data_IF_282035043091
#
_entry.id   IF_282035043091
#
_cell.length_a   1.000
_cell.length_b   1.000
_cell.length_c   1.000
_cell.angle_alpha   90.00
_cell.angle_beta   90.00
_cell.angle_gamma   90.00
#
_symmetry.space_group_name_H-M   'P 1'
#
loop_
_entity.id
_entity.type
_entity.pdbx_description
1 polymer ?
#
# COMPACT_ATOMS: atom_id res chain seq x y z
N UNK A 1 39.77 -43.28 -3.27
CA UNK A 1 40.69 -43.73 -2.13
C UNK A 1 41.19 -41.93 -1.94
N UNK A 2 41.16 -41.77 -0.49
CA UNK A 2 42.07 -40.39 -0.17
C UNK A 2 43.29 -40.91 0.19
N UNK A 3 44.68 -40.70 -0.15
CA UNK A 3 46.22 -40.51 0.06
C UNK A 3 46.24 -40.00 1.43
N UNK A 4 46.20 -41.13 2.19
CA UNK A 4 46.88 -40.39 3.31
C UNK A 4 48.77 -40.40 3.11
N UNK A 5 49.07 -39.15 3.82
CA UNK A 5 50.40 -39.33 3.52
C UNK A 5 50.80 -39.71 5.09
N UNK A 6 51.89 -40.50 5.57
CA UNK A 6 52.79 -40.33 6.57
C UNK A 6 52.98 -39.18 7.66
N UNK A 7 53.36 -38.88 8.70
CA UNK A 7 53.54 -37.61 8.85
C UNK A 7 55.32 -37.73 8.84
N UNK A 8 56.02 -38.46 8.55
CA UNK A 8 57.59 -38.44 8.46
C UNK A 8 57.51 -37.76 7.18
N UNK A 9 56.89 -37.55 6.26
CA UNK A 9 56.93 -36.83 4.95
C UNK A 9 56.07 -35.48 4.53
N UNK A 10 55.87 -34.77 5.62
CA UNK A 10 55.80 -33.25 5.85
C UNK A 10 57.09 -32.43 5.52
N UNK A 11 56.67 -31.80 4.45
CA UNK A 11 57.69 -30.69 3.65
C UNK A 11 58.43 -31.49 2.61
N UNK A 12 58.34 -32.60 2.28
CA UNK A 12 59.36 -33.07 1.25
C UNK A 12 58.60 -33.36 -0.29
N UNK A 13 59.38 -33.42 -1.22
CA UNK A 13 58.73 -33.84 -2.34
C UNK A 13 58.89 -35.11 -2.72
N UNK A 14 57.89 -35.83 -2.65
CA UNK A 14 57.46 -37.49 -3.05
C UNK A 14 56.89 -37.31 -4.27
N UNK A 15 57.20 -38.83 -5.07
CA UNK A 15 56.63 -38.73 -6.32
C UNK A 15 54.80 -39.96 -6.17
N UNK A 16 54.15 -39.50 -6.90
CA UNK A 16 52.77 -40.14 -6.88
C UNK A 16 53.19 -41.56 -7.59
N UNK A 17 52.86 -42.76 -6.31
CA UNK A 17 52.80 -44.19 -7.05
C UNK A 17 51.59 -44.16 -8.61
N UNK A 18 50.57 -43.20 -8.61
CA UNK A 18 49.81 -43.83 -9.41
C UNK A 18 50.24 -42.71 -11.30
N UNK A 19 50.75 -41.63 -10.67
CA UNK A 19 51.33 -41.12 -12.00
C UNK A 19 52.49 -40.13 -12.04
N UNK A 20 53.04 -40.78 -11.55
CA UNK A 20 54.89 -40.41 -11.41
C UNK A 20 54.65 -38.94 -11.03
N UNK A 21 54.03 -38.42 -11.25
CA UNK A 21 54.08 -36.64 -10.92
C UNK A 21 55.13 -36.07 -9.38
N UNK A 22 55.31 -35.24 -9.47
CA UNK A 22 56.32 -34.55 -8.38
C UNK A 22 54.89 -33.80 -7.48
N UNK A 23 55.07 -34.05 -6.60
CA UNK A 23 54.14 -33.46 -5.32
C UNK A 23 54.91 -33.27 -4.74
N UNK A 24 54.59 -32.05 -3.84
CA UNK A 24 54.93 -31.41 -2.37
C UNK A 24 54.28 -31.13 -1.16
N UNK A 25 53.94 -31.77 -0.09
CA UNK A 25 53.40 -31.76 1.03
C UNK A 25 53.52 -30.67 1.81
N UNK A 26 52.39 -30.04 2.01
CA UNK A 26 52.43 -28.57 3.47
C UNK A 26 53.25 -29.34 4.37
N UNK A 27 53.77 -28.30 4.95
CA UNK A 27 54.68 -28.56 6.40
C UNK A 27 53.88 -28.36 7.49
N UNK A 28 52.69 -27.98 7.30
CA UNK A 28 51.71 -27.60 8.44
C UNK A 28 50.38 -28.58 8.68
N UNK A 29 50.34 -29.75 8.78
CA UNK A 29 48.61 -30.44 9.10
C UNK A 29 48.64 -29.86 10.38
N UNK A 30 47.20 -29.16 10.23
CA UNK A 30 46.34 -28.98 11.85
C UNK A 30 46.23 -30.32 12.00
N UNK A 31 46.26 -30.72 13.16
CA UNK A 31 46.02 -31.55 14.03
C UNK A 31 44.42 -32.30 14.12
N UNK A 32 44.23 -33.27 13.44
CA UNK A 32 43.21 -34.17 13.71
C UNK A 32 42.47 -34.37 15.08
N UNK A 33 42.13 -33.72 15.66
CA UNK A 33 41.47 -33.98 17.00
C UNK A 33 40.17 -34.19 17.21
N UNK A 34 39.55 -35.28 17.65
CA UNK A 34 38.45 -35.41 17.06
C UNK A 34 37.38 -34.56 17.81
N UNK A 35 36.18 -34.24 17.37
CA UNK A 35 35.37 -33.50 17.54
C UNK A 35 34.00 -34.40 16.95
N UNK A 36 33.25 -34.63 18.55
CA UNK A 36 32.38 -35.07 18.66
C UNK A 36 30.91 -34.40 17.59
N UNK A 37 30.19 -35.07 17.35
CA UNK A 37 28.85 -35.08 16.31
C UNK A 37 28.55 -33.82 16.36
N UNK A 38 28.48 -32.61 15.30
CA UNK A 38 28.30 -31.52 15.61
C UNK A 38 27.00 -31.13 15.76
N UNK A 39 27.08 -30.04 17.44
CA UNK A 39 26.31 -29.12 16.98
C UNK A 39 25.84 -28.13 15.54
N UNK A 40 24.86 -28.33 15.08
CA UNK A 40 24.70 -27.31 14.00
C UNK A 40 24.62 -25.47 14.53
N UNK A 41 25.55 -25.05 13.93
CA UNK A 41 25.75 -23.88 14.55
C UNK A 41 24.25 -23.15 13.71
N UNK A 42 22.96 -22.86 15.12
CA UNK A 42 22.67 -21.22 15.55
C UNK A 42 23.52 -20.54 15.52
N UNK A 43 23.82 -19.31 14.98
CA UNK A 43 23.23 -18.10 14.94
C UNK A 43 23.83 -17.67 14.10
N UNK A 44 23.96 -17.01 12.74
CA UNK A 44 23.69 -15.47 12.19
C UNK A 44 22.91 -14.85 12.82
N UNK A 45 22.84 -13.65 13.68
CA UNK A 45 21.86 -12.77 14.11
C UNK A 45 21.07 -12.72 12.94
N UNK A 46 19.51 -13.06 12.72
CA UNK A 46 18.19 -13.32 12.08
C UNK A 46 17.98 -11.86 12.56
N UNK A 47 18.79 -10.77 11.37
CA UNK A 47 18.27 -9.40 11.57
C UNK A 47 16.67 -9.20 11.05
N UNK A 48 15.79 -9.12 11.39
CA UNK A 48 14.63 -8.62 10.93
C UNK A 48 14.50 -7.51 9.50
N UNK A 49 14.06 -7.50 8.69
CA UNK A 49 14.12 -6.52 7.10
C UNK A 49 13.25 -5.37 7.53
N UNK A 50 14.20 -4.02 7.37
CA UNK A 50 13.06 -2.81 7.61
C UNK A 50 11.72 -2.99 6.25
N UNK A 51 10.50 -3.48 7.30
CA UNK A 51 9.76 -3.00 6.97
C UNK A 51 8.71 -1.73 6.09
N UNK A 52 8.57 -2.34 5.11
CA UNK A 52 8.12 -0.60 3.87
C UNK A 52 6.41 -0.21 4.47
N UNK A 53 5.95 0.71 4.10
CA UNK A 53 4.59 0.99 4.95
C UNK A 53 4.27 -0.15 3.77
N UNK A 54 2.70 -1.52 3.97
CA UNK A 54 2.35 -1.69 2.87
C UNK A 54 1.36 -1.07 2.62
N UNK A 55 0.92 -0.18 3.15
CA UNK A 55 -0.52 0.63 3.22
C UNK A 55 -0.66 2.20 2.63
N UNK A 56 0.54 2.75 3.35
CA UNK A 56 0.40 4.57 2.65
C UNK A 56 1.42 3.99 1.54
N UNK A 57 1.14 5.30 0.13
CA UNK A 57 1.98 5.16 -0.57
C UNK A 57 2.97 6.24 -0.50
N UNK A 58 3.96 6.59 -1.08
CA UNK A 58 4.57 7.92 -1.08
C UNK A 58 3.77 8.85 -1.13
N UNK A 59 3.76 9.64 -0.38
CA UNK A 59 3.00 11.25 -0.60
C UNK A 59 3.52 12.31 -2.25
N UNK A 60 4.79 12.32 -1.87
CA UNK A 60 5.20 13.17 -3.28
C UNK A 60 5.39 12.39 -4.35
N UNK A 61 5.30 10.98 -4.45
CA UNK A 61 4.86 10.29 -5.87
C UNK A 61 3.44 10.47 -6.14
N UNK A 62 2.43 10.55 -5.31
CA UNK A 62 1.14 10.83 -5.31
C UNK A 62 0.27 12.44 -5.55
N UNK A 63 1.31 12.79 -5.09
CA UNK A 63 1.08 14.83 -5.86
C UNK A 63 1.60 14.49 -7.20
N UNK A 64 2.83 14.24 -7.14
CA UNK A 64 2.73 14.39 -8.52
C UNK A 64 2.36 14.01 -9.91
N UNK A 65 2.11 12.80 -9.32
CA UNK A 65 1.08 11.96 -10.49
C UNK A 65 -0.51 12.77 -10.65
N UNK A 66 -0.80 13.30 -9.43
CA UNK A 66 -2.01 14.10 -8.93
C UNK A 66 -2.06 15.31 -9.95
N UNK A 67 -0.84 16.26 -9.73
CA UNK A 67 -0.21 17.28 -10.60
C UNK A 67 -0.59 17.10 -12.04
N UNK A 68 -0.07 15.81 -12.49
CA UNK A 68 0.19 15.50 -14.12
C UNK A 68 -0.88 15.11 -14.43
N UNK A 69 -1.83 14.27 -13.80
CA UNK A 69 -3.57 14.47 -14.14
C UNK A 69 -4.15 15.15 -14.01
N UNK A 70 -3.82 16.58 -13.42
CA UNK A 70 -4.24 17.75 -13.89
C UNK A 70 -4.17 18.76 -14.85
N UNK A 71 -2.64 18.36 -15.08
CA UNK A 71 -2.28 19.42 -16.19
C UNK A 71 -2.35 18.84 -17.11
N UNK A 72 -2.85 17.66 -17.76
CA UNK A 72 -3.68 16.27 -18.54
C UNK A 72 -5.02 16.65 -18.56
N UNK A 73 -6.04 16.73 -18.11
CA UNK A 73 -7.34 17.25 -17.84
C UNK A 73 -7.43 18.67 -18.40
N UNK A 74 -6.39 19.75 -18.11
CA UNK A 74 -6.81 20.79 -18.75
C UNK A 74 -6.33 21.08 -20.13
N UNK A 75 -5.26 20.49 -20.72
CA UNK A 75 -4.79 20.10 -21.73
C UNK A 75 -5.91 19.84 -22.75
N UNK A 76 -6.44 18.39 -22.28
CA UNK A 76 -7.62 17.87 -23.02
C UNK A 76 -8.42 18.99 -23.19
N UNK A 77 -8.95 19.90 -22.95
CA UNK A 77 -9.89 21.07 -22.48
C UNK A 77 -9.56 22.35 -23.26
N UNK A 78 -8.73 22.40 -23.74
CA UNK A 78 -8.43 23.77 -24.27
C UNK A 78 -8.38 23.41 -25.78
N UNK A 79 -8.51 22.71 -26.55
CA UNK A 79 -9.11 22.43 -28.03
C UNK A 79 -10.62 22.76 -27.94
N UNK A 80 -11.48 22.47 -27.14
CA UNK A 80 -12.79 22.11 -26.69
C UNK A 80 -13.42 24.22 -26.49
N UNK A 81 -12.36 25.01 -26.58
CA UNK A 81 -12.99 26.11 -26.03
C UNK A 81 -14.38 26.75 -27.12
N UNK A 82 -15.48 27.23 -26.30
CA UNK A 82 -16.31 27.67 -27.70
C UNK A 82 -16.10 28.97 -28.30
N UNK A 83 -16.50 28.81 -29.47
CA UNK A 83 -16.76 30.16 -29.77
C UNK A 83 -17.16 31.18 -29.37
N UNK A 84 -16.77 32.58 -29.19
CA UNK A 84 -17.26 33.99 -28.10
C UNK A 84 -18.64 34.33 -28.68
N UNK A 85 -19.32 33.62 -29.59
CA UNK A 85 -20.42 34.46 -30.40
C UNK A 85 -21.59 33.17 -29.88
N UNK A 86 -21.11 32.02 -28.80
CA UNK A 86 -22.28 31.31 -29.32
C UNK A 86 -22.78 31.03 -27.88
N UNK A 87 -24.25 31.43 -27.79
CA UNK A 87 -25.13 30.91 -26.51
C UNK A 87 -24.67 29.88 -25.99
N UNK A 88 -24.78 30.10 -24.47
CA UNK A 88 -24.82 29.10 -23.35
C UNK A 88 -26.01 27.75 -23.72
N UNK A 89 -26.77 28.44 -24.33
CA UNK A 89 -27.95 27.10 -24.93
C UNK A 89 -27.40 26.24 -25.84
N UNK A 90 -26.66 26.80 -26.29
CA UNK A 90 -26.37 25.64 -27.62
C UNK A 90 -25.02 25.07 -27.70
N UNK A 91 -24.20 25.25 -26.47
CA UNK A 91 -23.09 24.31 -26.09
C UNK A 91 -23.17 22.92 -26.50
N UNK A 92 -21.84 22.67 -27.23
CA UNK A 92 -21.71 20.73 -27.21
C UNK A 92 -21.33 20.54 -25.84
N UNK A 93 -21.52 19.57 -25.39
CA UNK A 93 -21.28 18.33 -23.98
C UNK A 93 -20.14 18.97 -23.76
N UNK A 94 -18.83 18.79 -24.38
CA UNK A 94 -17.14 19.14 -24.44
C UNK A 94 -17.22 21.04 -23.89
N UNK A 95 -17.84 21.44 -24.83
CA UNK A 95 -17.84 22.92 -24.99
C UNK A 95 -18.62 23.65 -23.91
N UNK A 96 -19.46 23.10 -22.88
CA UNK A 96 -19.86 23.24 -21.73
C UNK A 96 -18.67 22.42 -20.41
N UNK A 97 -18.22 21.49 -20.32
CA UNK A 97 -17.34 21.28 -19.03
C UNK A 97 -15.99 22.38 -19.38
N UNK A 98 -15.87 22.69 -20.72
CA UNK A 98 -14.87 23.75 -21.63
C UNK A 98 -14.97 24.81 -20.02
N UNK A 99 -16.14 25.55 -20.47
CA UNK A 99 -16.94 26.59 -19.87
C UNK A 99 -17.04 26.82 -18.52
N UNK A 100 -17.88 25.58 -18.25
CA UNK A 100 -17.64 25.28 -16.28
C UNK A 100 -15.94 25.15 -15.73
N UNK A 101 -15.47 24.90 -16.34
CA UNK A 101 -13.47 24.46 -15.98
C UNK A 101 -13.23 26.12 -16.13
N UNK A 102 -13.06 26.60 -17.24
CA UNK A 102 -12.32 27.68 -17.01
C UNK A 102 -13.17 29.25 -17.02
N UNK A 103 -14.31 29.07 -16.24
CA UNK A 103 -15.05 30.31 -16.47
C UNK A 103 -14.53 30.62 -14.59
N UNK A 104 -14.53 29.54 -13.71
CA UNK A 104 -14.45 29.82 -12.27
C UNK A 104 -13.14 28.69 -12.37
N UNK A 105 -11.77 29.28 -12.85
CA UNK A 105 -10.50 28.65 -13.36
C UNK A 105 -9.85 28.48 -11.49
N UNK A 106 -10.30 29.48 -10.52
CA UNK A 106 -9.33 29.03 -8.97
C UNK A 106 -10.16 28.23 -8.20
N UNK A 107 -11.47 27.71 -8.37
CA UNK A 107 -12.28 26.95 -7.38
C UNK A 107 -12.40 25.61 -8.50
N UNK A 108 -12.34 25.44 -9.58
CA UNK A 108 -12.56 24.07 -10.50
C UNK A 108 -10.99 23.55 -10.66
N UNK A 109 -9.85 24.54 -10.57
CA UNK A 109 -8.48 23.90 -10.45
C UNK A 109 -8.45 23.34 -9.22
N UNK A 110 -8.69 23.85 -8.15
CA UNK A 110 -9.10 23.28 -6.32
C UNK A 110 -9.44 21.90 -6.47
N UNK A 111 -11.03 21.81 -6.86
CA UNK A 111 -11.40 20.86 -6.86
C UNK A 111 -11.01 19.83 -8.02
N UNK A 112 -10.54 20.09 -8.93
CA UNK A 112 -10.00 18.95 -9.87
C UNK A 112 -8.41 18.43 -9.11
N UNK A 113 -8.01 19.44 -8.71
CA UNK A 113 -6.64 18.60 -7.88
C UNK A 113 -6.83 18.18 -6.82
N UNK A 114 -7.96 18.77 -6.21
CA UNK A 114 -7.92 17.48 -5.22
C UNK A 114 -8.56 16.39 -5.35
N UNK A 115 -9.66 16.35 -6.40
CA UNK A 115 -9.58 14.81 -7.50
C UNK A 115 -8.71 13.90 -7.86
N UNK A 116 -7.81 14.65 -8.53
CA UNK A 116 -6.70 14.05 -9.03
C UNK A 116 -5.67 13.50 -8.13
N UNK A 117 -5.30 14.03 -7.32
CA UNK A 117 -4.78 13.44 -6.33
C UNK A 117 -5.31 12.36 -5.49
N UNK A 118 -6.61 12.62 -5.03
CA UNK A 118 -7.25 11.46 -4.61
C UNK A 118 -7.21 10.42 -5.59
N UNK A 119 -7.63 10.46 -6.62
CA UNK A 119 -7.20 9.57 -7.69
C UNK A 119 -6.29 8.96 -7.99
N UNK A 120 -5.13 9.51 -7.55
CA UNK A 120 -3.78 9.40 -7.69
C UNK A 120 -3.55 8.18 -6.62
N UNK A 121 -3.49 8.53 -5.09
CA UNK A 121 -3.59 7.92 -4.02
C UNK A 121 -4.46 6.60 -4.20
N UNK A 122 -5.45 6.71 -4.60
CA UNK A 122 -5.94 5.60 -4.47
C UNK A 122 -5.82 4.51 -5.79
N UNK A 123 -5.27 4.60 -6.76
CA UNK A 123 -4.06 4.13 -7.69
C UNK A 123 -3.24 3.42 -7.11
N UNK A 124 -2.55 4.01 -6.14
CA UNK A 124 -1.15 3.07 -5.88
C UNK A 124 -1.71 2.29 -4.74
N UNK A 125 -2.78 2.67 -4.24
CA UNK A 125 -3.04 1.64 -3.31
C UNK A 125 -4.00 0.78 -3.56
N UNK A 126 -4.33 0.46 -4.76
CA UNK A 126 -4.81 -0.74 -5.53
C UNK A 126 -4.31 -0.99 -5.90
N UNK A 127 -3.10 -0.98 -6.33
CA UNK A 127 -1.26 -1.16 -6.92
C UNK A 127 -0.83 -2.17 -5.82
N UNK A 128 -0.55 -1.67 -4.93
CA UNK A 128 -0.54 -2.13 -3.61
C UNK A 128 -0.93 -3.35 -3.15
N UNK A 129 -2.49 -3.10 -2.74
CA UNK A 129 -3.58 -4.35 -2.53
C UNK A 129 -3.67 -5.49 -3.78
N UNK A 130 -3.71 -5.54 -4.60
CA UNK A 130 -3.19 -6.07 -5.81
C UNK A 130 -2.07 -7.06 -5.72
N UNK A 131 -1.16 -6.53 -5.39
CA UNK A 131 0.43 -7.25 -5.43
C UNK A 131 0.12 -8.14 -4.02
N UNK A 132 -0.40 -7.22 -2.77
CA UNK A 132 -0.36 -8.45 -1.23
C UNK A 132 -1.50 -9.55 -1.23
N UNK A 133 -2.79 -9.07 -2.32
CA UNK A 133 -3.65 -10.47 -2.81
C UNK A 133 -2.80 -11.27 -3.50
N UNK A 134 -1.74 -11.16 -4.35
CA UNK A 134 -0.79 -12.05 -4.94
C UNK A 134 0.02 -12.92 -3.88
N UNK A 135 0.25 -12.30 -2.55
CA UNK A 135 0.94 -13.12 -1.83
C UNK A 135 -0.06 -14.11 -0.76
N UNK A 136 -0.84 -13.78 -0.81
CA UNK A 136 -2.46 -14.40 0.14
C UNK A 136 -2.01 -16.23 -1.09
N UNK A 137 -1.77 -15.92 -2.11
CA UNK A 137 -2.22 -17.30 -3.04
C UNK A 137 -0.88 -18.21 -2.76
N UNK A 138 0.52 -17.63 -1.98
CA UNK A 138 1.42 -18.24 -1.56
C UNK A 138 1.20 -19.23 -0.52
N UNK A 139 1.89 -20.59 -0.91
CA UNK A 139 2.08 -21.45 -0.08
C UNK A 139 3.20 -21.23 1.36
N UNK A 140 2.86 -20.15 2.14
CA UNK A 140 3.77 -19.66 3.16
C UNK A 140 4.32 -20.79 4.23
N UNK A 141 3.18 -21.70 4.45
CA UNK A 141 3.52 -22.53 5.46
C UNK A 141 3.41 -24.14 4.78
N UNK A 142 4.32 -24.85 3.97
CA UNK A 142 4.16 -25.36 3.06
C UNK A 142 4.45 -26.90 3.97
N UNK A 143 3.54 -27.59 3.77
CA UNK A 143 2.77 -28.84 4.72
C UNK A 143 4.18 -29.92 4.62
N UNK A 144 5.48 -30.15 3.53
CA UNK A 144 6.25 -30.80 3.45
C UNK A 144 7.17 -30.55 4.90
N UNK A 145 7.29 -29.64 5.23
CA UNK A 145 8.21 -29.19 6.36
C UNK A 145 7.62 -30.04 7.64
N UNK A 146 6.40 -30.35 7.87
CA UNK A 146 5.73 -30.96 8.93
C UNK A 146 4.30 -30.37 8.88
N UNK A 147 3.75 -31.29 9.98
CA UNK A 147 1.81 -31.00 10.13
C UNK A 147 1.80 -29.81 11.08
N UNK A 148 2.44 -30.54 12.11
CA UNK A 148 2.77 -29.16 13.05
C UNK A 148 3.93 -28.80 13.50
N UNK A 149 3.86 -27.29 14.03
CA UNK A 149 4.89 -26.43 14.20
C UNK A 149 5.34 -26.64 15.63
N UNK A 150 6.98 -27.18 16.36
CA UNK A 150 6.84 -27.66 17.35
C UNK A 150 8.56 -26.33 17.56
N UNK A 151 8.91 -26.91 18.60
CA UNK A 151 10.39 -26.04 19.04
C UNK A 151 11.66 -26.67 18.10
N UNK A 152 11.97 -27.87 17.49
CA UNK A 152 12.58 -28.31 17.45
C UNK A 152 12.45 -27.76 15.95
N UNK A 153 11.23 -28.13 15.15
CA UNK A 153 11.23 -27.53 13.72
C UNK A 153 11.07 -25.92 13.57
N UNK A 154 10.45 -24.94 14.25
CA UNK A 154 10.24 -23.59 13.80
C UNK A 154 10.99 -22.99 13.20
N UNK A 155 12.42 -23.01 13.58
CA UNK A 155 13.84 -22.64 12.94
C UNK A 155 13.50 -22.78 11.48
N UNK A 156 13.35 -24.03 10.91
CA UNK A 156 13.04 -24.44 9.33
C UNK A 156 12.19 -23.72 9.07
N UNK A 157 11.04 -23.45 9.65
CA UNK A 157 10.01 -22.61 9.40
C UNK A 157 10.13 -21.18 8.76
N UNK A 158 10.89 -20.65 9.91
CA UNK A 158 11.63 -19.43 9.98
C UNK A 158 12.39 -19.23 8.42
N UNK A 159 13.50 -20.22 8.60
CA UNK A 159 14.34 -20.68 7.60
C UNK A 159 13.69 -20.34 5.71
N UNK A 160 12.50 -21.07 5.65
CA UNK A 160 12.14 -20.80 4.53
C UNK A 160 11.40 -19.60 4.44
N UNK A 161 10.28 -18.85 5.22
CA UNK A 161 10.26 -17.17 5.02
C UNK A 161 11.27 -16.71 4.84
N UNK A 162 12.59 -16.40 5.32
CA UNK A 162 13.48 -15.78 5.02
C UNK A 162 13.98 -16.06 3.52
N UNK A 163 14.11 -17.20 2.87
CA UNK A 163 14.33 -17.60 1.51
C UNK A 163 13.07 -17.31 0.36
N UNK A 164 11.73 -16.67 1.18
CA UNK A 164 11.36 -16.06 0.13
C UNK A 164 11.68 -14.78 -0.79
N UNK A 165 11.08 -14.48 -1.78
CA UNK A 165 11.65 -13.43 -2.39
C UNK A 165 11.14 -11.98 -1.72
N UNK A 166 12.34 -10.83 -1.89
CA UNK A 166 11.80 -9.88 -1.39
C UNK A 166 10.69 -8.88 -1.58
N UNK A 167 10.30 -8.79 -2.45
CA UNK A 167 8.85 -8.48 -3.26
C UNK A 167 7.88 -9.37 -2.44
N UNK A 168 7.60 -10.47 -1.44
CA UNK A 168 6.63 -11.19 -1.07
C UNK A 168 7.04 -11.35 0.27
N UNK A 169 8.10 -10.83 0.87
CA UNK A 169 8.67 -11.03 2.33
C UNK A 169 7.76 -9.23 3.10
N UNK A 170 7.25 -8.39 2.01
CA UNK A 170 7.30 -7.25 2.31
C UNK A 170 5.17 -6.81 2.21
N UNK A 171 4.73 -8.40 2.64
CA UNK A 171 3.23 -8.68 2.67
C UNK A 171 3.12 -8.76 4.31
N UNK A 172 1.68 -7.71 4.03
CA UNK A 172 1.46 -8.07 5.83
C UNK A 172 1.24 -9.96 6.47
N UNK A 173 0.68 -10.58 5.59
CA UNK A 173 0.70 -11.32 6.17
C UNK A 173 2.18 -12.06 6.29
N UNK A 174 3.41 -12.10 5.56
CA UNK A 174 4.70 -12.58 5.96
C UNK A 174 4.99 -12.50 6.63
N UNK A 175 4.92 -10.45 6.81
CA UNK A 175 5.79 -10.55 7.81
C UNK A 175 5.12 -10.57 9.40
N UNK A 176 3.76 -10.80 9.55
CA UNK A 176 3.09 -11.32 10.85
C UNK A 176 2.91 -12.69 11.09
N UNK A 177 3.60 -14.31 10.05
CA UNK A 177 3.83 -14.84 10.33
C UNK A 177 5.20 -15.00 11.11
N UNK A 178 5.88 -14.65 10.27
CA UNK A 178 7.38 -13.79 10.49
C UNK A 178 7.52 -13.70 12.09
N UNK A 179 6.89 -12.70 12.23
CA UNK A 179 6.61 -11.96 14.06
C UNK A 179 5.96 -13.20 14.97
N UNK A 180 5.53 -14.15 14.41
CA UNK A 180 4.72 -15.28 15.05
C UNK A 180 5.47 -16.44 15.54
N UNK A 181 5.97 -17.01 14.52
CA UNK A 181 6.84 -17.55 14.17
C UNK A 181 8.29 -17.90 15.20
N UNK A 182 9.02 -16.36 15.31
CA UNK A 182 10.06 -15.68 16.01
C UNK A 182 9.68 -15.31 17.34
N UNK A 183 8.30 -15.20 17.81
CA UNK A 183 7.83 -15.28 19.47
C UNK A 183 7.57 -16.37 19.67
N UNK A 184 7.22 -17.40 18.96
CA UNK A 184 7.27 -18.67 19.31
C UNK A 184 8.50 -19.69 19.24
N UNK A 185 9.22 -19.24 18.62
CA UNK A 185 10.53 -20.28 18.82
C UNK A 185 11.21 -19.59 20.27
N UNK A 186 10.89 -18.31 20.70
CA UNK A 186 11.63 -17.51 21.65
C UNK A 186 10.47 -18.37 23.55
N UNK A 187 9.08 -17.70 23.16
CA UNK A 187 8.54 -18.12 24.35
C UNK A 187 7.86 -19.70 24.42
N UNK A 188 7.68 -20.31 23.06
CA UNK A 188 7.20 -21.72 23.25
C UNK A 188 5.49 -22.09 24.05
N UNK A 189 5.28 -20.90 23.41
CA UNK A 189 4.02 -21.00 24.21
C UNK A 189 2.99 -20.13 22.81
N UNK A 190 1.71 -20.92 22.57
CA UNK A 190 0.57 -20.80 21.50
C UNK A 190 -0.37 -19.77 21.93
N UNK A 191 -0.41 -19.60 23.64
CA UNK A 191 -1.42 -18.41 24.02
C UNK A 191 -0.90 -17.19 23.23
N UNK A 192 0.67 -16.97 23.47
CA UNK A 192 1.10 -15.46 23.84
C UNK A 192 0.93 -15.47 22.10
N UNK A 193 1.23 -16.53 21.50
CA UNK A 193 1.64 -16.17 19.81
C UNK A 193 -0.07 -15.37 19.84
N UNK A 194 -0.78 -16.07 19.86
CA UNK A 194 -2.17 -15.84 19.88
C UNK A 194 -2.30 -13.68 20.38
N UNK A 195 -2.11 -13.89 21.42
CA UNK A 195 -2.26 -12.62 22.40
C UNK A 195 -1.77 -11.44 20.79
N UNK A 196 -0.55 -12.04 20.49
CA UNK A 196 0.42 -10.80 20.27
C UNK A 196 -0.29 -10.79 18.69
N UNK A 197 -1.07 -11.92 17.96
CA UNK A 197 -1.61 -11.86 16.83
C UNK A 197 -2.51 -10.95 16.61
N UNK A 198 -3.90 -11.42 17.83
CA UNK A 198 -4.88 -10.33 17.71
C UNK A 198 -4.43 -8.66 17.87
N UNK A 199 -3.19 -8.35 19.08
CA UNK A 199 -2.75 -7.29 18.52
C UNK A 199 -2.85 -6.80 17.60
N UNK A 200 -1.69 -7.93 16.82
CA UNK A 200 -1.59 -6.68 15.35
C UNK A 200 -2.37 -6.70 14.20
N UNK A 201 -3.80 -7.44 14.40
CA UNK A 201 -4.71 -7.25 13.73
C UNK A 201 -5.18 -5.95 13.98
N UNK A 202 -5.81 -5.52 15.38
CA UNK A 202 -5.85 -4.12 15.78
C UNK A 202 -5.07 -3.13 15.20
N UNK A 203 -3.72 -3.41 15.42
CA UNK A 203 -2.75 -2.10 14.60
C UNK A 203 -2.76 -2.14 13.37
N UNK A 204 -2.81 -3.13 12.40
CA UNK A 204 -3.08 -3.02 11.16
C UNK A 204 -4.88 -2.34 10.69
N UNK A 205 -5.11 -3.10 11.31
CA UNK A 205 -6.87 -2.29 10.81
C UNK A 205 -6.84 -0.87 11.09
N UNK A 206 -6.46 -0.45 12.16
CA UNK A 206 -6.12 1.29 12.66
C UNK A 206 -4.80 1.91 11.81
N UNK A 207 -3.97 1.05 11.51
CA UNK A 207 -3.38 1.69 10.29
C UNK A 207 -4.20 1.93 8.74
N UNK A 208 -4.70 0.60 8.47
CA UNK A 208 -5.47 1.04 7.31
C UNK A 208 -6.44 1.82 7.37
N UNK A 209 -7.50 2.08 8.28
CA UNK A 209 -8.08 3.41 8.73
C UNK A 209 -7.49 4.57 8.31
N UNK A 210 -6.11 4.77 9.41
CA UNK A 210 -5.10 5.82 8.77
C UNK A 210 -5.15 6.68 7.41
N UNK A 211 -4.57 5.58 6.99
CA UNK A 211 -4.28 6.16 5.69
C UNK A 211 -5.28 6.13 4.61
N UNK A 212 -6.50 6.29 4.85
CA UNK A 212 -7.77 7.08 3.97
C UNK A 212 -7.96 8.51 4.57
N UNK A 213 -7.62 8.83 5.82
CA UNK A 213 -7.63 9.96 6.31
C UNK A 213 -7.84 11.21 5.62
N UNK A 214 -6.54 11.38 4.41
CA UNK A 214 -6.31 12.53 3.46
C UNK A 214 -7.64 12.30 2.84
N UNK A 215 -7.65 10.94 2.33
CA UNK A 215 -8.64 10.89 0.90
C UNK A 215 -9.97 11.86 1.52
N UNK A 216 -10.40 11.28 2.63
CA UNK A 216 -11.95 11.83 3.13
C UNK A 216 -11.46 13.05 3.82
N UNK A 217 -10.69 13.47 3.78
CA UNK A 217 -10.69 15.19 4.44
C UNK A 217 -11.04 15.96 2.71
N UNK A 218 -10.17 15.34 1.78
CA UNK A 218 -11.04 15.61 0.13
C UNK A 218 -11.86 15.56 0.09
N UNK A 219 -12.82 14.73 0.43
CA UNK A 219 -14.50 13.93 0.17
C UNK A 219 -14.94 15.20 1.01
N UNK A 220 -14.79 15.80 2.00
CA UNK A 220 -15.38 16.89 2.60
C UNK A 220 -14.86 18.45 2.16
N UNK A 221 -14.08 18.52 1.92
CA UNK A 221 -13.53 19.91 1.11
C UNK A 221 -13.71 20.21 -0.48
N UNK A 222 -13.99 19.14 -1.30
CA UNK A 222 -14.66 19.17 -2.35
C UNK A 222 -16.07 20.04 -2.48
N UNK A 223 -16.71 19.49 -1.99
CA UNK A 223 -18.10 20.50 -1.64
C UNK A 223 -18.30 21.38 -0.86
N UNK A 224 -17.74 21.90 0.00
CA UNK A 224 -17.16 23.27 0.21
C UNK A 224 -16.63 24.17 -0.50
N UNK A 225 -15.66 23.47 -0.92
CA UNK A 225 -15.42 24.61 -2.11
C UNK A 225 -15.88 24.71 -3.02
N UNK A 226 -16.97 23.72 -3.28
CA UNK A 226 -18.07 24.13 -4.24
C UNK A 226 -18.70 25.41 -3.85
N UNK A 227 -19.34 25.24 -2.91
CA UNK A 227 -19.90 26.54 -2.01
C UNK A 227 -19.24 27.68 -1.90
N UNK A 228 -18.13 28.02 -1.68
CA UNK A 228 -17.27 29.01 -1.85
C UNK A 228 -17.47 29.63 -3.14
N UNK A 229 -17.31 28.79 -4.06
CA UNK A 229 -17.88 28.79 -5.28
C UNK A 229 -19.00 29.72 -5.58
N UNK A 230 -20.02 28.98 -5.18
CA UNK A 230 -21.35 29.73 -5.16
C UNK A 230 -21.27 31.18 -4.21
N UNK A 231 -21.23 31.41 -3.10
CA UNK A 231 -20.62 32.94 -2.36
C UNK A 231 -19.91 33.57 -3.32
N UNK A 232 -18.67 33.47 -3.92
CA UNK A 232 -17.85 34.26 -4.68
C UNK A 232 -18.69 34.70 -5.89
N UNK A 233 -19.49 33.53 -6.42
CA UNK A 233 -20.09 33.97 -7.50
C UNK A 233 -21.45 35.30 -7.62
N UNK A 234 -21.99 34.56 -6.40
CA UNK A 234 -23.57 35.15 -5.79
C UNK A 234 -23.10 36.52 -5.61
N UNK A 235 -21.86 36.95 -4.68
CA UNK A 235 -21.44 38.15 -4.31
C UNK A 235 -21.01 39.59 -5.32
N UNK A 236 -20.34 38.57 -6.68
CA UNK A 236 -19.57 39.30 -7.79
C UNK A 236 -21.14 39.91 -8.30
N UNK A 237 -22.23 39.07 -8.06
CA UNK A 237 -23.36 39.11 -9.45
C UNK A 237 -24.09 39.98 -8.78
N UNK A 238 -24.30 40.31 -7.35
CA UNK A 238 -24.67 41.32 -6.46
C UNK A 238 -24.40 42.91 -6.07
N UNK A 239 -23.00 42.43 -6.77
CA UNK A 239 -21.76 43.42 -6.24
C UNK A 239 -22.23 44.57 -7.73
N UNK A 240 -22.35 43.85 -8.63
CA UNK A 240 -22.43 44.56 -10.14
C UNK A 240 -23.44 45.60 -9.94
N UNK A 241 -24.69 45.16 -9.20
CA UNK A 241 -25.84 46.25 -9.30
C UNK A 241 -26.15 47.66 -8.87
N UNK A 242 -25.64 48.12 -9.83
CA UNK A 242 -25.80 49.68 -9.50
C UNK A 242 -26.95 50.75 -9.91
N UNK A 243 -28.08 50.75 -8.56
CA UNK A 243 -29.18 51.39 -8.65
C UNK A 243 -29.17 52.93 -8.72
N UNK A 244 -27.72 53.33 -8.87
CA UNK A 244 -27.66 54.69 -9.36
C UNK A 244 -28.45 55.83 -10.44
N UNK A 245 -28.96 54.55 -11.14
CA UNK A 245 -29.83 55.66 -12.44
C UNK A 245 -31.04 54.46 -12.93
N UNK A 246 -32.20 54.44 -11.83
CA UNK A 246 -33.61 53.63 -11.91
C UNK A 246 -34.19 54.05 -12.64
N UNK A 247 -34.31 55.21 -13.52
CA UNK A 247 -34.73 56.14 -14.91
C UNK A 247 -34.47 55.49 -16.28
N UNK A 248 -34.08 54.49 -15.96
CA UNK A 248 -33.55 53.94 -17.09
C UNK A 248 -33.63 52.16 -16.95
N UNK A 249 -35.08 52.04 -17.85
CA UNK A 249 -35.49 50.53 -17.75
C UNK A 249 -34.60 49.55 -18.62
N UNK A 250 -33.23 50.43 -19.35
CA UNK A 250 -32.56 49.65 -19.89
C UNK A 250 -31.50 49.02 -19.11
N UNK A 251 -31.13 49.80 -18.47
CA UNK A 251 -30.23 49.93 -17.12
C UNK A 251 -30.88 48.46 -16.24
N UNK A 252 -32.04 48.74 -15.83
CA UNK A 252 -32.39 47.28 -14.82
C UNK A 252 -32.35 46.79 -15.98
N UNK A 253 -33.06 46.30 -16.97
CA UNK A 253 -33.04 44.78 -17.57
C UNK A 253 -31.48 44.24 -17.77
N UNK A 254 -30.37 45.10 -18.13
CA UNK A 254 -29.05 44.55 -18.04
C UNK A 254 -28.49 43.62 -16.59
N UNK A 255 -29.12 45.41 -15.64
CA UNK A 255 -28.72 44.62 -14.36
C UNK A 255 -29.45 42.78 -13.71
N UNK A 256 -30.37 42.70 -14.16
CA UNK A 256 -31.12 41.67 -13.66
C UNK A 256 -30.47 40.31 -14.83
N UNK A 257 -30.02 40.87 -16.17
CA UNK A 257 -29.74 39.77 -16.51
C UNK A 257 -28.26 39.56 -16.23
N UNK A 258 -27.70 40.54 -15.69
CA UNK A 258 -26.01 39.96 -15.20
C UNK A 258 -26.09 39.53 -13.73
N UNK A 259 -27.07 39.56 -12.85
CA UNK A 259 -27.39 38.74 -11.67
C UNK A 259 -27.79 37.18 -12.42
N UNK A 260 -28.88 37.17 -13.12
CA UNK A 260 -29.12 35.46 -13.76
C UNK A 260 -27.86 34.86 -14.29
N UNK A 261 -27.37 35.81 -15.39
CA UNK A 261 -25.65 35.48 -15.51
C UNK A 261 -25.03 34.63 -14.48
N UNK A 262 -24.94 35.65 -13.50
CA UNK A 262 -23.83 35.10 -12.27
C UNK A 262 -24.59 34.44 -11.25
N UNK A 263 -26.04 33.90 -11.63
CA UNK A 263 -26.40 33.21 -10.77
C UNK A 263 -26.22 31.60 -11.37
N UNK A 264 -26.14 31.51 -13.03
CA UNK A 264 -26.33 30.54 -13.15
C UNK A 264 -24.86 30.20 -13.01
N UNK A 265 -23.81 30.72 -13.71
CA UNK A 265 -22.37 30.09 -13.12
C UNK A 265 -21.98 29.77 -11.62
N UNK A 266 -22.67 30.61 -10.81
CA UNK A 266 -22.21 29.80 -9.73
C UNK A 266 -22.75 29.03 -8.59
N UNK A 267 -23.89 28.26 -9.90
CA UNK A 267 -24.42 26.40 -9.32
C UNK A 267 -23.43 25.96 -10.36
N UNK A 268 -23.02 25.97 -11.32
CA UNK A 268 -22.22 25.52 -12.03
C UNK A 268 -20.76 24.75 -11.45
N UNK A 269 -20.30 26.22 -10.25
CA UNK A 269 -19.48 25.64 -9.68
C UNK A 269 -19.40 24.51 -8.44
N UNK A 270 -20.95 24.55 -8.08
CA UNK A 270 -21.39 23.67 -6.88
C UNK A 270 -21.31 22.10 -7.40
N UNK A 271 -21.97 22.51 -8.40
CA UNK A 271 -22.78 21.37 -9.61
C UNK A 271 -21.04 20.17 -9.50
N UNK A 272 -20.32 21.08 -10.19
CA UNK A 272 -19.09 20.08 -10.10
C UNK A 272 -18.24 19.50 -9.16
N UNK A 273 -18.19 20.33 -8.07
CA UNK A 273 -17.71 19.92 -6.63
C UNK A 273 -18.71 18.78 -6.12
N UNK A 274 -20.14 18.56 -6.20
CA UNK A 274 -20.66 17.42 -6.09
C UNK A 274 -20.99 16.31 -7.22
N UNK A 275 -20.21 16.75 -7.87
CA UNK A 275 -20.44 15.39 -8.79
C UNK A 275 -19.06 14.90 -8.65
N UNK A 276 -18.07 15.82 -8.67
CA UNK A 276 -16.57 15.28 -8.44
C UNK A 276 -16.22 14.30 -6.94
N UNK A 277 -16.96 14.82 -5.97
CA UNK A 277 -17.33 14.15 -4.69
C UNK A 277 -17.69 13.20 -4.63
N UNK A 278 -19.09 12.69 -5.53
CA UNK A 278 -19.91 11.31 -5.67
C UNK A 278 -19.43 10.59 -6.40
N UNK A 279 -18.54 10.80 -7.14
CA UNK A 279 -17.75 10.29 -8.04
C UNK A 279 -16.56 9.51 -7.48
N UNK A 280 -15.96 10.42 -6.67
CA UNK A 280 -14.41 10.29 -5.55
C UNK A 280 -15.33 9.16 -4.31
N UNK A 281 -16.64 9.33 -4.12
CA UNK A 281 -17.04 8.50 -2.69
C UNK A 281 -16.65 6.98 -3.04
N UNK A 282 -17.45 6.36 -4.07
CA UNK A 282 -17.46 5.65 -4.68
C UNK A 282 -16.32 4.47 -4.44
N UNK A 283 -15.08 4.83 -5.48
CA UNK A 283 -13.84 4.50 -5.52
C UNK A 283 -13.30 3.90 -4.23
N UNK A 284 -13.25 5.11 -3.14
CA UNK A 284 -13.02 5.47 -1.89
C UNK A 284 -13.56 4.19 -1.17
N UNK A 285 -14.82 4.28 -1.00
CA UNK A 285 -15.56 2.99 -0.13
C UNK A 285 -15.12 1.83 -0.88
N UNK A 286 -14.96 1.28 -1.83
CA UNK A 286 -14.61 -0.01 -2.10
C UNK A 286 -13.20 -0.61 -2.04
N UNK A 287 -12.29 0.74 -2.44
CA UNK A 287 -10.89 -0.15 -2.00
C UNK A 287 -11.07 0.15 -0.64
N UNK A 288 -11.10 1.20 0.76
CA UNK A 288 -11.72 1.30 1.74
C UNK A 288 -11.98 -0.57 2.22
N UNK A 289 -13.05 -0.90 1.78
CA UNK A 289 -13.67 -1.70 1.88
C UNK A 289 -12.62 -3.51 1.50
N UNK A 290 -12.09 -3.49 0.21
CA UNK A 290 -11.42 -4.42 -0.35
C UNK A 290 -10.12 -4.25 0.44
N UNK A 291 -9.18 -3.63 1.25
CA UNK A 291 -8.28 -3.56 1.86
C UNK A 291 -8.87 -3.97 3.58
N UNK A 292 -9.84 -4.07 4.31
CA UNK A 292 -10.17 -4.84 5.05
C UNK A 292 -10.61 -6.12 4.82
N UNK A 293 -11.22 -6.36 4.09
CA UNK A 293 -11.50 -7.89 3.58
C UNK A 293 -10.08 -8.85 3.09
N UNK A 294 -9.00 -8.21 3.07
CA UNK A 294 -7.76 -8.94 2.48
C UNK A 294 -7.43 -8.67 3.94
N UNK A 295 -7.61 -7.81 4.74
CA UNK A 295 -7.25 -8.43 6.47
C UNK A 295 -7.88 -9.38 7.00
N UNK A 296 -9.09 -9.26 6.78
CA UNK A 296 -10.14 -10.19 7.43
C UNK A 296 -9.51 -11.83 7.19
N UNK A 297 -9.14 -11.64 5.39
CA UNK A 297 -8.82 -12.83 5.16
C UNK A 297 -7.28 -13.25 5.96
N UNK A 298 -6.28 -12.35 6.08
CA UNK A 298 -5.15 -12.90 6.46
C UNK A 298 -5.57 -13.21 8.24
N UNK A 299 -6.01 -12.65 8.77
CA UNK A 299 -6.55 -13.34 10.53
C UNK A 299 -7.35 -14.68 9.90
N UNK A 300 -8.03 -14.54 9.32
CA UNK A 300 -8.89 -16.39 8.87
C UNK A 300 -7.52 -16.83 8.63
N UNK A 301 -6.53 -16.74 8.24
CA UNK A 301 -5.30 -17.84 7.81
C UNK A 301 -4.97 -17.90 9.06
N UNK A 302 -4.17 -16.78 9.85
CA UNK A 302 -3.57 -16.98 11.02
C UNK A 302 -4.59 -18.05 11.92
N UNK A 303 -5.62 -17.97 12.24
CA UNK A 303 -6.62 -18.28 12.84
C UNK A 303 -6.71 -19.75 12.49
N UNK A 304 -7.04 -20.12 11.29
CA UNK A 304 -7.41 -21.49 11.08
C UNK A 304 -6.02 -22.39 10.60
N UNK A 305 -5.16 -21.81 10.40
CA UNK A 305 -4.14 -22.45 9.68
C UNK A 305 -3.36 -22.42 10.37
N UNK A 306 -2.48 -21.27 10.81
CA UNK A 306 -1.23 -20.85 11.67
C UNK A 306 -1.16 -21.63 13.10
N UNK A 307 -2.51 -21.11 13.76
CA UNK A 307 -2.10 -21.11 15.17
C UNK A 307 -2.64 -22.66 15.57
N UNK A 308 -3.80 -23.19 14.95
CA UNK A 308 -3.86 -24.72 14.70
C UNK A 308 -2.51 -25.56 14.91
N UNK A 309 -1.62 -25.20 14.02
CA UNK A 309 -0.69 -25.93 13.93
C UNK A 309 0.88 -25.26 14.41
N UNK A 310 0.58 -24.64 15.46
CA UNK A 310 1.52 -24.59 16.38
C UNK A 310 1.08 -25.32 17.93
N UNK A 311 2.13 -26.31 18.44
CA UNK A 311 2.33 -26.67 19.38
C UNK A 311 3.16 -26.89 20.63
N UNK A 312 2.89 -26.30 21.54
CA UNK A 312 3.30 -25.92 22.91
C UNK A 312 4.10 -26.97 23.81
N UNK A 313 3.38 -28.37 23.26
CA UNK A 313 3.55 -29.30 23.93
C UNK A 313 2.76 -29.39 25.32
N UNK A 314 2.18 -28.73 25.91
CA UNK A 314 1.51 -28.62 26.57
C UNK A 314 -0.09 -29.65 26.57
N UNK A 315 -0.31 -30.14 25.14
CA UNK A 315 -1.42 -30.94 24.92
C UNK A 315 -1.44 -32.39 24.77
N UNK A 316 0.43 -32.61 24.80
CA UNK A 316 0.18 -33.79 24.87
C UNK A 316 0.53 -34.98 26.19
N UNK A 317 0.88 -34.25 27.17
CA UNK A 317 0.59 -35.05 28.67
C UNK A 317 -0.59 -35.56 29.46
N UNK A 318 -1.53 -35.12 28.63
CA UNK A 318 -2.78 -35.27 29.68
C UNK A 318 -4.08 -36.61 28.32
N UNK A 319 -3.57 -37.67 27.43
CA UNK A 319 -4.28 -38.32 26.63
C UNK A 319 -4.27 -39.55 26.71
N UNK A 320 -3.51 -40.20 27.88
CA UNK A 320 -3.36 -41.35 27.96
C UNK A 320 -3.86 -41.95 29.28
N UNK A 321 -4.85 -41.12 29.84
CA UNK A 321 -5.67 -41.96 31.42
C UNK A 321 -7.13 -42.46 30.96
N UNK A 322 -7.46 -42.90 30.41
CA UNK A 322 -8.79 -43.47 30.19
C UNK A 322 -9.27 -44.91 29.36
#
# INVERSE_FOLDING_TARGET
MQLKAEPEQAGQVVRCPSCNSRLQIPANMPDSTLTKPGAVNRTTARHGWKETDPTNPNMLVSLGLGLGLLAVWYLILLPFKPAPDKVNSAYSTMEFVNSLFYKHLLVSMLNTLFFSWSISILFLKFKKLRHQKTALLLDVLPMRLGKEINVSNVGQFIDHVYALPRKLRDSLMVNRIRKALELFEIRQSASDVREMMSSQSDIDSARIGGSFTLTRAFLWAIPLLGFIGTVIGLSQAIGGMSFANVEDVGKIVSSINNVTSGLGTAFDATLLGLVLAMALNFPINSLSKQEDDNLNAIDAFCNEVLLPRLNDGVGAGNGDAA
#
